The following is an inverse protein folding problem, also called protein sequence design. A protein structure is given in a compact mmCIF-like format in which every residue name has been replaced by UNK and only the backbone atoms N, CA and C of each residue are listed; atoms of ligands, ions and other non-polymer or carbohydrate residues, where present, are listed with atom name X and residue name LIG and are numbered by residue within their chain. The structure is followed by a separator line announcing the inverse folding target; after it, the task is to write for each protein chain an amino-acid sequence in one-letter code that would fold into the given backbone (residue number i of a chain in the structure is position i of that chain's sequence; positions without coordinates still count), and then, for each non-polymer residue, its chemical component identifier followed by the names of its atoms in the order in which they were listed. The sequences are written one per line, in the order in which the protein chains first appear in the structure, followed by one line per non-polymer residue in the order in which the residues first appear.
data_IF_338598681855
#
_entry.id   IF_338598681855
#
_cell.length_a   1.000
_cell.length_b   1.000
_cell.length_c   1.000
_cell.angle_alpha   90.00
_cell.angle_beta   90.00
_cell.angle_gamma   90.00
#
_symmetry.space_group_name_H-M   'P 1'
#
loop_
_entity.id
_entity.type
_entity.pdbx_description
1 polymer ?
#
# COMPACT_ATOMS: atom_id res chain seq x y z
N UNK A 1 12.96 -2.17 5.43
CA UNK A 1 11.75 -2.48 6.59
C UNK A 1 10.79 -1.16 6.93
N UNK A 2 9.29 -1.34 6.13
CA UNK A 2 8.57 -0.78 6.40
C UNK A 2 7.54 -2.05 7.44
N UNK A 3 6.26 -1.60 7.28
CA UNK A 3 5.51 -3.20 7.10
C UNK A 3 5.61 -3.39 5.67
N UNK A 4 4.57 -5.06 6.15
CA UNK A 4 4.71 -5.74 4.94
C UNK A 4 3.04 -6.19 4.61
N UNK A 5 2.50 -5.68 3.97
CA UNK A 5 0.69 -6.19 3.39
C UNK A 5 0.85 -7.44 3.69
N UNK A 6 -0.16 -8.42 4.18
CA UNK A 6 -0.07 -9.78 3.94
C UNK A 6 -1.81 -9.90 4.06
N UNK A 7 -2.50 -10.75 3.05
CA UNK A 7 -3.83 -11.60 2.68
C UNK A 7 -4.10 -12.09 3.85
N UNK A 8 -5.31 -12.42 3.72
CA UNK A 8 -6.10 -13.10 5.00
C UNK A 8 -5.77 -14.56 4.90
N UNK A 9 -5.34 -15.45 5.84
CA UNK A 9 -5.44 -17.25 5.76
C UNK A 9 -6.53 -17.47 5.84
N UNK A 10 -7.29 -17.87 4.88
CA UNK A 10 -9.04 -18.54 4.88
C UNK A 10 -8.91 -19.96 5.28
N UNK A 11 -7.66 -20.50 5.52
CA UNK A 11 -7.47 -22.05 5.86
C UNK A 11 -6.24 -22.32 7.20
N UNK A 12 -6.83 -22.88 7.87
CA UNK A 12 -6.04 -23.10 8.78
C UNK A 12 -5.18 -24.54 8.93
N UNK A 13 -3.72 -23.50 8.49
CA UNK A 13 -2.77 -24.38 8.04
C UNK A 13 -1.95 -25.76 8.90
N UNK A 14 -2.27 -25.39 10.58
CA UNK A 14 -1.81 -26.31 11.68
C UNK A 14 -2.32 -25.83 13.12
N UNK A 15 -3.33 -27.18 13.37
CA UNK A 15 -4.08 -26.90 14.98
C UNK A 15 -2.40 -26.59 15.72
N UNK A 16 -2.88 -25.77 16.74
CA UNK A 16 -1.81 -25.46 17.67
C UNK A 16 -2.03 -26.31 18.57
N UNK A 17 -0.28 -26.49 19.25
CA UNK A 17 -0.64 -28.35 19.92
C UNK A 17 -0.02 -27.67 21.60
N UNK A 18 -1.42 -28.01 22.17
CA UNK A 18 -1.35 -27.36 23.61
C UNK A 18 -0.62 -28.23 24.63
N UNK A 19 0.05 -29.36 24.60
CA UNK A 19 0.17 -30.61 25.13
C UNK A 19 -0.35 -31.60 25.49
N UNK A 20 -0.12 -33.18 26.34
CA UNK A 20 -0.98 -34.18 26.62
C UNK A 20 -1.89 -33.45 27.80
N UNK A 21 -2.09 -32.80 28.65
CA UNK A 21 -2.45 -32.86 29.96
C UNK A 21 -3.32 -31.70 30.01
N UNK A 22 -4.44 -31.52 29.11
CA UNK A 22 -5.48 -30.65 29.04
C UNK A 22 -6.41 -30.90 29.21
N UNK A 23 -7.42 -29.78 29.84
CA UNK A 23 -8.52 -30.07 30.16
C UNK A 23 -9.40 -29.70 29.48
N UNK A 24 -10.95 -30.13 29.72
CA UNK A 24 -12.44 -29.77 28.76
C UNK A 24 -12.44 -27.92 28.62
N UNK A 25 -11.52 -27.12 29.32
CA UNK A 25 -11.55 -26.15 28.80
C UNK A 25 -11.11 -25.82 27.09
N UNK A 26 -10.28 -26.42 27.08
CA UNK A 26 -9.56 -26.08 25.70
C UNK A 26 -10.12 -26.65 24.46
N UNK A 27 -11.31 -27.53 25.00
CA UNK A 27 -12.15 -28.25 23.95
C UNK A 27 -12.72 -26.88 23.03
N UNK A 28 -13.28 -26.03 24.09
CA UNK A 28 -13.96 -24.70 23.20
C UNK A 28 -13.42 -24.22 22.73
N UNK A 29 -11.82 -24.45 22.83
CA UNK A 29 -10.74 -23.55 22.14
C UNK A 29 -10.80 -23.79 20.91
N UNK A 30 -10.45 -25.57 20.84
CA UNK A 30 -10.78 -25.93 19.72
C UNK A 30 -11.86 -25.40 18.84
N UNK A 31 -12.81 -25.16 19.23
CA UNK A 31 -14.26 -25.56 18.28
C UNK A 31 -14.20 -24.18 18.37
N UNK A 32 -13.98 -23.04 18.87
CA UNK A 32 -13.69 -21.57 18.38
C UNK A 32 -13.07 -21.45 17.33
N UNK A 33 -11.73 -21.76 17.56
CA UNK A 33 -10.62 -22.12 16.70
C UNK A 33 -11.16 -22.45 15.26
N UNK A 34 -12.00 -23.56 15.24
CA UNK A 34 -12.59 -24.11 13.36
C UNK A 34 -13.13 -22.92 13.19
N UNK A 35 -13.98 -22.80 14.12
CA UNK A 35 -15.18 -22.07 13.94
C UNK A 35 -14.97 -20.75 13.02
N UNK A 36 -13.35 -20.25 13.33
CA UNK A 36 -13.12 -18.80 12.86
C UNK A 36 -12.36 -18.71 11.62
N UNK A 37 -12.50 -20.62 11.05
CA UNK A 37 -12.08 -20.43 9.82
C UNK A 37 -12.90 -21.58 8.76
N UNK A 38 -14.11 -21.06 9.44
CA UNK A 38 -15.45 -22.20 8.81
C UNK A 38 -14.87 -23.44 8.92
N UNK A 39 -14.64 -24.31 9.39
CA UNK A 39 -13.95 -25.64 9.78
C UNK A 39 -12.88 -25.74 8.94
N UNK A 40 -12.15 -25.10 7.85
CA UNK A 40 -11.11 -25.23 6.88
C UNK A 40 -10.36 -25.18 7.61
N UNK A 41 -9.65 -26.79 7.67
CA UNK A 41 -8.25 -26.71 7.95
C UNK A 41 -7.39 -27.55 7.08
N UNK A 42 -6.35 -27.32 6.83
CA UNK A 42 -5.23 -28.03 5.89
C UNK A 42 -5.30 -29.07 6.34
N UNK A 43 -5.89 -30.23 5.50
CA UNK A 43 -5.39 -32.05 5.83
C UNK A 43 -4.53 -32.46 5.19
N UNK A 44 -3.83 -33.29 5.74
CA UNK A 44 -2.38 -33.71 4.55
C UNK A 44 -3.37 -35.11 4.04
N UNK A 45 -4.25 -34.81 3.46
CA UNK A 45 -4.49 -36.48 2.74
C UNK A 45 -4.17 -36.31 1.54
N UNK A 46 -3.77 -37.35 1.13
CA UNK A 46 -2.75 -38.13 0.63
C UNK A 46 -2.48 -37.61 -0.91
N UNK A 47 -1.50 -37.23 -1.50
CA UNK A 47 -1.59 -36.78 -2.96
C UNK A 47 -2.40 -35.57 -3.94
N UNK A 48 -3.16 -34.92 -3.65
CA UNK A 48 -4.34 -33.99 -4.11
C UNK A 48 -3.17 -33.15 -4.78
N UNK A 49 -2.29 -33.18 -6.02
CA UNK A 49 -1.76 -32.11 -6.92
C UNK A 49 -2.65 -31.98 -7.84
N UNK A 50 -2.33 -30.78 -8.09
CA UNK A 50 -3.24 -29.79 -9.22
C UNK A 50 -3.27 -30.22 -10.42
N UNK A 51 -2.63 -31.46 -10.87
CA UNK A 51 -2.80 -32.76 -11.74
C UNK A 51 -4.20 -33.51 -11.57
N UNK A 52 -4.35 -34.12 -10.52
CA UNK A 52 -5.65 -34.36 -10.19
C UNK A 52 -6.40 -33.63 -10.01
N UNK A 53 -6.34 -32.29 -9.47
CA UNK A 53 -7.22 -31.01 -9.43
C UNK A 53 -7.96 -31.18 -11.22
N UNK A 54 -7.26 -30.89 -11.78
CA UNK A 54 -7.53 -30.78 -13.52
C UNK A 54 -8.23 -31.87 -13.74
N UNK A 55 -7.85 -33.19 -13.53
CA UNK A 55 -8.18 -34.74 -14.34
C UNK A 55 -10.03 -33.89 -13.42
N UNK A 56 -9.98 -34.17 -12.12
CA UNK A 56 -11.22 -34.05 -11.86
C UNK A 56 -12.30 -33.47 -12.17
N UNK A 57 -11.51 -32.04 -12.25
CA UNK A 57 -12.92 -30.91 -13.11
C UNK A 57 -13.33 -31.40 -14.43
N UNK A 58 -12.38 -31.97 -14.90
CA UNK A 58 -12.35 -32.42 -16.46
C UNK A 58 -13.60 -33.27 -16.23
N UNK A 59 -13.68 -34.38 -15.51
CA UNK A 59 -14.22 -35.52 -15.38
C UNK A 59 -15.42 -34.93 -14.97
N UNK A 60 -15.35 -33.79 -13.62
CA UNK A 60 -16.65 -33.77 -13.41
C UNK A 60 -17.78 -32.11 -14.53
N UNK A 61 -17.01 -31.71 -14.99
CA UNK A 61 -17.58 -30.76 -15.02
C UNK A 61 -18.81 -31.26 -16.61
N UNK A 62 -18.57 -32.30 -17.60
CA UNK A 62 -19.51 -32.80 -18.36
C UNK A 62 -20.89 -33.79 -17.73
N UNK A 63 -20.54 -33.60 -16.07
CA UNK A 63 -22.08 -34.49 -15.11
C UNK A 63 -22.21 -33.49 -14.32
N UNK A 64 -21.97 -32.18 -14.19
CA UNK A 64 -22.59 -31.43 -13.26
C UNK A 64 -23.47 -30.45 -14.04
N UNK A 65 -24.82 -30.59 -13.81
CA UNK A 65 -25.71 -29.64 -14.13
C UNK A 65 -25.77 -28.32 -14.44
N UNK A 66 -26.00 -27.78 -15.60
CA UNK A 66 -25.25 -26.61 -15.60
C UNK A 66 -26.08 -25.31 -14.79
N UNK A 67 -26.98 -25.83 -13.66
CA UNK A 67 -27.75 -25.08 -12.22
C UNK A 67 -26.69 -24.82 -11.39
N UNK A 68 -25.17 -25.89 -11.82
CA UNK A 68 -24.82 -26.10 -10.37
C UNK A 68 -23.19 -25.75 -10.90
N UNK A 69 -22.54 -25.04 -9.87
CA UNK A 69 -20.87 -24.62 -10.13
C UNK A 69 -20.20 -25.58 -9.79
N UNK A 70 -19.52 -26.60 -10.68
CA UNK A 70 -18.40 -27.85 -10.38
C UNK A 70 -17.29 -26.83 -9.60
N UNK A 71 -17.08 -25.74 -9.65
CA UNK A 71 -15.77 -25.03 -8.64
C UNK A 71 -16.37 -25.08 -7.24
N UNK A 72 -17.64 -24.82 -7.04
CA UNK A 72 -18.24 -24.55 -5.32
C UNK A 72 -18.82 -25.91 -5.09
N UNK A 73 -18.72 -27.10 -5.80
CA UNK A 73 -18.90 -28.37 -5.88
C UNK A 73 -17.59 -28.81 -4.76
N UNK A 74 -16.33 -28.67 -5.68
CA UNK A 74 -14.98 -28.96 -5.29
C UNK A 74 -14.59 -27.90 -4.30
N UNK A 75 -14.88 -26.90 -3.96
CA UNK A 75 -14.76 -26.19 -3.05
C UNK A 75 -15.57 -26.46 -1.77
N UNK A 76 -16.26 -27.07 -1.60
CA UNK A 76 -17.23 -27.69 -0.49
C UNK A 76 -16.74 -29.10 -0.28
N UNK A 77 -16.05 -30.08 -1.16
CA UNK A 77 -15.42 -31.26 -0.83
C UNK A 77 -14.16 -31.45 -0.25
N UNK A 78 -13.56 -30.33 -1.00
CA UNK A 78 -12.11 -30.16 -0.58
C UNK A 78 -11.48 -28.61 -0.38
N UNK A 79 -12.40 -27.90 0.78
CA UNK A 79 -12.05 -26.79 1.01
C UNK A 79 -11.01 -26.31 2.04
N UNK A 80 -10.00 -26.90 2.13
CA UNK A 80 -8.30 -27.13 2.40
C UNK A 80 -8.01 -26.64 1.07
N UNK A 81 -8.69 -26.74 -0.17
CA UNK A 81 -7.74 -26.41 -1.60
C UNK A 81 -7.81 -24.49 -2.27
N UNK A 82 -9.09 -23.89 -1.15
CA UNK A 82 -9.22 -22.57 -1.26
C UNK A 82 -10.96 -22.67 -1.81
N UNK A 83 -11.08 -21.06 -1.82
CA UNK A 83 -12.38 -21.17 -2.48
C UNK A 83 -12.81 -21.74 -4.11
N UNK A 84 -14.41 -21.44 -4.48
CA UNK A 84 -13.99 -21.76 -5.80
C UNK A 84 -13.70 -21.27 -7.14
N UNK A 85 -13.25 -19.57 -6.09
CA UNK A 85 -12.52 -18.90 -7.35
C UNK A 85 -11.35 -18.93 -7.60
N UNK A 86 -10.41 -19.09 -6.16
CA UNK A 86 -9.13 -19.98 -6.49
C UNK A 86 -9.10 -20.98 -6.97
N UNK A 87 -9.83 -22.29 -6.83
CA UNK A 87 -9.83 -23.66 -8.00
C UNK A 87 -9.75 -23.05 -9.60
N UNK A 88 -11.01 -22.45 -9.71
CA UNK A 88 -10.74 -21.90 -10.79
C UNK A 88 -9.80 -20.85 -11.66
N UNK A 89 -9.48 -20.44 -10.88
CA UNK A 89 -7.71 -19.62 -11.59
C UNK A 89 -7.00 -20.65 -11.35
N UNK A 90 -6.60 -21.70 -10.44
CA UNK A 90 -5.28 -22.75 -10.38
C UNK A 90 -6.03 -23.35 -11.42
N UNK A 91 -6.84 -23.72 -11.96
CA UNK A 91 -7.81 -24.97 -12.87
C UNK A 91 -6.98 -24.39 -14.54
N UNK A 92 -7.72 -23.29 -14.39
CA UNK A 92 -7.04 -22.23 -15.43
C UNK A 92 -6.22 -21.72 -16.11
N UNK A 93 -4.99 -21.70 -14.40
CA UNK A 93 -3.51 -21.48 -15.21
C UNK A 93 -3.17 -22.67 -15.46
N UNK A 94 -3.50 -24.15 -15.00
CA UNK A 94 -2.72 -25.05 -15.35
C UNK A 94 -3.18 -25.66 -16.68
N UNK A 95 -4.59 -25.40 -17.28
CA UNK A 95 -4.83 -25.66 -18.44
C UNK A 95 -3.83 -24.65 -19.35
N UNK A 96 -4.31 -23.08 -19.00
CA UNK A 96 -2.89 -22.14 -19.81
C UNK A 96 -1.80 -22.80 -19.44
N UNK A 97 -1.25 -24.02 -19.96
CA UNK A 97 0.27 -24.84 -19.55
C UNK A 97 1.44 -23.71 -20.72
N UNK A 98 1.64 -22.91 -20.32
CA UNK A 98 2.33 -21.70 -20.53
C UNK A 98 0.67 -21.09 -21.09
N UNK A 99 0.92 -19.64 -21.32
CA UNK A 99 0.53 -18.58 -21.89
C UNK A 99 0.84 -18.77 -23.34
N UNK A 100 0.49 -18.54 -24.24
CA UNK A 100 0.85 -18.25 -25.48
C UNK A 100 1.96 -17.33 -25.43
N UNK A 101 3.49 -17.69 -26.66
CA UNK A 101 3.94 -15.98 -26.56
C UNK A 101 4.12 -14.88 -27.32
N UNK A 102 2.17 -15.47 -27.73
CA UNK A 102 1.92 -14.01 -28.58
C UNK A 102 1.13 -13.12 -27.44
N UNK A 103 0.78 -13.33 -26.73
CA UNK A 103 0.22 -12.46 -26.00
C UNK A 103 0.96 -11.87 -24.69
N UNK A 104 2.08 -12.20 -24.16
CA UNK A 104 3.66 -11.70 -24.00
C UNK A 104 4.27 -11.10 -24.84
N UNK A 105 4.55 -9.87 -24.38
CA UNK A 105 5.43 -9.45 -25.51
C UNK A 105 6.91 -10.33 -24.88
N UNK A 106 7.89 -10.64 -26.16
CA UNK A 106 9.29 -10.72 -25.97
C UNK A 106 9.82 -8.85 -25.46
N UNK A 107 10.79 -9.47 -24.95
CA UNK A 107 12.03 -8.53 -24.34
C UNK A 107 12.24 -7.65 -25.71
N UNK A 108 12.11 -6.48 -25.58
CA UNK A 108 12.56 -5.23 -26.59
C UNK A 108 14.03 -4.82 -27.20
N UNK A 109 14.48 -5.97 -25.91
CA UNK A 109 16.41 -5.75 -26.49
C UNK A 109 16.70 -7.53 -27.35
N UNK A 110 15.66 -7.63 -27.45
CA UNK A 110 16.06 -9.10 -28.55
C UNK A 110 15.34 -9.11 -29.91
N UNK A 111 15.48 -10.13 -30.96
CA UNK A 111 14.69 -10.08 -32.07
C UNK A 111 13.42 -9.84 -31.92
N UNK A 112 12.86 -9.09 -32.80
CA UNK A 112 11.21 -8.74 -32.72
C UNK A 112 10.63 -8.73 -33.80
N UNK A 113 10.67 -10.33 -33.86
CA UNK A 113 9.86 -11.09 -34.74
C UNK A 113 8.47 -10.16 -35.35
N UNK A 114 7.74 -9.32 -34.76
CA UNK A 114 6.84 -8.66 -34.66
C UNK A 114 6.38 -7.25 -34.09
N UNK A 115 5.64 -6.23 -34.71
CA UNK A 115 5.06 -5.10 -33.76
C UNK A 115 4.28 -5.72 -32.72
N UNK A 116 4.54 -4.52 -31.94
CA UNK A 116 3.74 -4.75 -30.64
C UNK A 116 2.83 -3.32 -29.93
N UNK A 117 1.90 -3.09 -29.69
CA UNK A 117 0.92 -2.44 -29.35
C UNK A 117 1.95 -1.42 -27.93
N UNK A 118 1.76 -0.07 -27.63
CA UNK A 118 2.28 0.09 -26.39
C UNK A 118 2.28 -0.23 -25.45
N UNK A 119 0.56 -0.28 -25.44
CA UNK A 119 -0.25 -0.87 -24.16
C UNK A 119 -0.02 -2.33 -23.77
N UNK A 120 0.49 -3.30 -25.05
CA UNK A 120 0.91 -4.62 -25.06
C UNK A 120 2.12 -4.49 -24.32
N UNK A 121 3.13 -3.89 -24.55
CA UNK A 121 4.84 -3.33 -24.31
C UNK A 121 4.69 -3.13 -23.24
N UNK A 122 3.72 -2.10 -22.52
CA UNK A 122 3.89 -1.41 -21.21
C UNK A 122 3.10 -1.81 -20.32
N UNK A 123 1.84 -2.89 -20.25
CA UNK A 123 1.64 -3.93 -20.03
C UNK A 123 1.73 -4.47 -18.12
N UNK A 124 3.13 -5.10 -18.60
CA UNK A 124 4.03 -5.27 -17.42
C UNK A 124 4.45 -4.53 -16.50
N UNK A 125 4.57 -3.23 -17.19
CA UNK A 125 5.16 -1.64 -16.63
C UNK A 125 4.39 -1.42 -15.93
N UNK A 126 3.00 -1.43 -16.45
CA UNK A 126 1.77 -0.39 -15.60
C UNK A 126 1.19 -1.26 -14.72
N UNK A 127 1.25 -2.26 -14.92
CA UNK A 127 0.58 -2.72 -13.90
C UNK A 127 1.35 -3.41 -12.31
N UNK A 128 2.42 -3.43 -12.63
CA UNK A 128 3.16 -3.90 -11.80
C UNK A 128 3.81 -3.06 -10.85
N UNK A 129 3.68 -1.41 -11.19
CA UNK A 129 5.11 -0.21 -10.89
C UNK A 129 4.05 0.58 -9.95
N UNK A 130 4.14 0.41 -8.66
CA UNK A 130 3.46 0.96 -7.92
C UNK A 130 4.18 2.64 -7.65
N UNK A 131 3.06 3.76 -8.08
CA UNK A 131 3.51 4.94 -8.10
C UNK A 131 3.72 5.83 -6.51
N UNK A 132 2.84 4.75 -5.23
CA UNK A 132 3.19 5.17 -4.24
C UNK A 132 4.68 4.78 -3.98
N UNK A 133 5.56 3.92 -4.09
CA UNK A 133 6.25 3.90 -3.75
C UNK A 133 8.29 3.52 -4.37
N UNK A 134 7.32 3.45 -5.76
CA UNK A 134 8.39 3.12 -7.16
C UNK A 134 9.25 2.09 -6.83
N UNK A 135 8.69 0.87 -6.78
CA UNK A 135 8.99 -0.31 -6.85
C UNK A 135 7.70 -1.25 -7.96
N UNK A 136 8.39 -1.91 -8.73
CA UNK A 136 7.40 -3.25 -9.30
C UNK A 136 6.73 -4.16 -8.09
N UNK A 137 5.53 -4.88 -8.54
CA UNK A 137 5.27 -5.65 -7.63
C UNK A 137 4.83 -5.01 -6.01
N UNK A 138 4.33 -4.21 -6.10
CA UNK A 138 4.42 -3.59 -4.84
C UNK A 138 2.79 -4.13 -3.57
N UNK A 139 3.39 -5.18 -2.68
CA UNK A 139 2.14 -6.04 -1.64
C UNK A 139 2.09 -4.75 -0.83
N UNK A 140 2.58 -3.66 -0.48
CA UNK A 140 1.71 -2.75 0.09
C UNK A 140 0.93 -1.75 -0.59
N UNK A 141 0.65 -1.70 -1.48
CA UNK A 141 -0.30 -1.27 -2.36
C UNK A 141 -1.15 -1.89 -4.10
N UNK A 142 -2.09 -2.13 -3.85
CA UNK A 142 -2.83 -2.63 -4.80
C UNK A 142 -3.66 -1.47 -5.99
N UNK A 143 -3.54 -1.58 -7.00
CA UNK A 143 -4.10 -0.65 -7.95
C UNK A 143 -5.18 -1.44 -9.24
N UNK A 144 -6.03 -0.77 -9.55
CA UNK A 144 -6.62 -1.65 -11.01
C UNK A 144 -6.46 -0.66 -12.09
N UNK A 145 -7.13 -0.96 -13.37
CA UNK A 145 -6.55 -0.60 -14.91
C UNK A 145 -7.61 0.84 -15.26
N UNK A 146 -7.20 1.80 -15.91
CA UNK A 146 -7.44 2.65 -17.10
C UNK A 146 -7.45 3.09 -17.83
N UNK A 147 -7.97 3.43 -19.37
CA UNK A 147 -7.09 3.62 -20.71
C UNK A 147 -7.50 4.57 -21.92
N UNK A 148 -7.38 4.95 -22.71
CA UNK A 148 -7.40 5.64 -23.98
C UNK A 148 -7.47 7.26 -23.92
N UNK A 149 -7.25 8.36 -25.07
CA UNK A 149 -8.20 8.48 -26.58
C UNK A 149 -7.08 10.03 -26.88
N UNK A 150 -7.30 10.26 -28.49
CA UNK A 150 -7.46 9.88 -29.51
C UNK A 150 -7.13 10.99 -30.70
N UNK A 151 -6.74 10.91 -31.88
CA UNK A 151 -6.60 11.70 -33.03
C UNK A 151 -6.11 12.51 -33.76
N UNK A 152 -5.86 12.97 -34.60
CA UNK A 152 -5.92 13.05 -36.20
C UNK A 152 -5.00 13.63 -36.96
N UNK A 153 -5.19 13.06 -38.50
CA UNK A 153 -4.63 14.24 -39.78
C UNK A 153 -3.17 14.14 -40.12
N UNK A 154 -2.66 13.26 -41.16
CA UNK A 154 -1.63 13.75 -42.60
C UNK A 154 -1.15 12.71 -43.40
N UNK A 155 -2.49 12.35 -43.99
CA UNK A 155 -2.37 11.37 -45.34
C UNK A 155 -1.53 11.81 -46.52
N UNK A 156 -0.44 11.75 -45.93
CA UNK A 156 0.77 11.84 -47.41
C UNK A 156 1.66 11.71 -47.48
N UNK A 157 2.34 10.52 -46.41
CA UNK A 157 3.74 10.77 -46.41
C UNK A 157 3.70 9.20 -46.37
N UNK A 158 4.86 8.41 -47.32
CA UNK A 158 5.08 6.69 -46.99
C UNK A 158 6.25 6.30 -46.02
N UNK A 159 6.30 5.16 -46.02
CA UNK A 159 7.17 4.37 -44.35
C UNK A 159 7.82 3.24 -44.55
N UNK A 160 8.08 2.88 -46.21
CA UNK A 160 8.87 2.02 -46.75
C UNK A 160 10.33 1.44 -45.72
N UNK A 161 10.77 2.49 -45.19
CA UNK A 161 12.55 2.13 -45.03
C UNK A 161 12.13 2.09 -43.33
N UNK A 162 10.96 1.76 -42.63
CA UNK A 162 11.21 1.78 -40.98
C UNK A 162 10.85 0.37 -40.71
N UNK A 163 12.08 0.01 -39.82
CA UNK A 163 11.80 -1.67 -39.35
C UNK A 163 11.05 -1.94 -38.23
N UNK A 164 10.53 -2.96 -37.68
CA UNK A 164 9.98 -3.18 -36.21
C UNK A 164 10.19 -2.37 -35.18
N UNK A 165 11.92 -2.47 -34.97
CA UNK A 165 12.05 -1.96 -33.90
C UNK A 165 11.86 -0.27 -34.10
N UNK A 166 12.48 0.56 -34.74
CA UNK A 166 12.05 2.17 -35.45
C UNK A 166 10.43 2.11 -35.18
N UNK A 167 9.60 1.43 -35.41
CA UNK A 167 8.24 1.32 -35.07
C UNK A 167 7.88 1.09 -33.39
N UNK A 168 8.22 0.05 -32.74
CA UNK A 168 8.50 -0.03 -31.53
C UNK A 168 8.50 0.95 -30.31
N UNK A 169 9.99 1.45 -31.02
CA UNK A 169 10.58 2.51 -30.10
C UNK A 169 9.64 3.89 -30.07
N UNK A 170 9.29 4.06 -31.67
CA UNK A 170 8.29 5.06 -31.52
C UNK A 170 6.87 5.13 -30.76
N UNK A 171 6.41 4.21 -30.52
CA UNK A 171 5.22 3.12 -29.43
C UNK A 171 5.46 3.70 -28.36
N UNK A 172 6.77 3.27 -27.94
CA UNK A 172 7.35 3.66 -26.44
C UNK A 172 7.36 5.09 -26.54
N UNK A 173 8.09 5.95 -27.28
CA UNK A 173 8.75 7.30 -27.29
C UNK A 173 7.45 8.32 -27.59
N UNK A 174 6.60 8.07 -28.03
CA UNK A 174 5.34 9.28 -28.47
C UNK A 174 4.74 9.65 -27.62
N UNK A 175 4.15 8.61 -26.55
CA UNK A 175 3.38 8.50 -24.94
C UNK A 175 4.34 9.20 -23.86
N UNK A 176 5.83 9.27 -24.12
CA UNK A 176 6.63 9.53 -23.32
C UNK A 176 7.16 10.80 -23.26
N UNK A 177 7.19 11.40 -24.82
CA UNK A 177 7.87 12.85 -25.22
C UNK A 177 6.78 13.83 -25.77
N UNK A 178 5.25 13.00 -25.87
CA UNK A 178 4.21 13.55 -26.53
C UNK A 178 4.56 13.92 -27.74
N UNK A 179 4.41 15.24 -28.44
CA UNK A 179 4.47 15.60 -29.98
C UNK A 179 5.99 16.51 -29.63
N UNK A 180 6.44 16.33 -29.42
CA UNK A 180 8.17 16.38 -29.16
C UNK A 180 8.95 15.85 -30.07
N UNK A 181 8.11 15.59 -31.58
CA UNK A 181 9.07 14.69 -32.35
C UNK A 181 10.45 14.48 -32.54
N UNK A 182 11.22 15.98 -32.04
CA UNK A 182 12.43 16.45 -32.29
C UNK A 182 13.42 15.67 -30.97
N UNK A 183 13.32 14.93 -29.99
CA UNK A 183 13.55 14.28 -29.16
C UNK A 183 13.47 12.94 -29.24
N UNK A 184 11.97 12.47 -29.99
CA UNK A 184 11.69 11.19 -30.30
C UNK A 184 12.57 10.87 -31.90
N UNK A 185 13.14 11.67 -32.20
CA UNK A 185 13.80 12.15 -33.97
C UNK A 185 15.44 11.41 -32.97
N UNK A 186 15.92 11.87 -31.96
CA UNK A 186 17.31 11.99 -31.37
C UNK A 186 17.09 10.24 -31.11
N UNK A 187 16.30 10.15 -30.51
CA UNK A 187 16.25 8.34 -29.60
C UNK A 187 16.17 7.52 -30.87
N UNK A 188 14.82 7.49 -31.90
CA UNK A 188 15.04 6.73 -33.02
C UNK A 188 15.97 6.85 -34.20
N UNK A 189 16.92 8.02 -33.90
CA UNK A 189 17.69 8.02 -34.92
C UNK A 189 16.97 8.58 -36.60
N UNK A 190 15.79 8.51 -36.84
CA UNK A 190 15.37 9.05 -38.09
C UNK A 190 15.05 10.61 -38.33
N UNK A 191 15.07 11.53 -38.92
CA UNK A 191 14.59 12.94 -39.15
C UNK A 191 13.36 12.63 -38.53
N UNK A 192 13.28 14.65 -38.10
CA UNK A 192 12.12 14.77 -36.88
C UNK A 192 10.62 14.86 -37.81
N UNK A 193 11.16 15.27 -39.24
CA UNK A 193 10.26 14.83 -39.98
C UNK A 193 9.21 13.37 -40.22
N UNK A 194 10.27 12.61 -40.55
CA UNK A 194 9.53 11.21 -40.64
C UNK A 194 9.08 10.95 -39.35
N UNK A 195 9.52 11.19 -38.40
CA UNK A 195 8.85 11.05 -36.97
C UNK A 195 7.79 11.56 -36.32
N UNK A 196 7.63 12.71 -37.38
CA UNK A 196 6.33 13.49 -37.03
C UNK A 196 5.45 12.81 -38.21
N UNK A 197 5.63 12.38 -39.32
CA UNK A 197 4.84 11.98 -40.00
C UNK A 197 4.25 10.24 -39.62
N UNK A 198 4.99 9.81 -39.50
CA UNK A 198 4.85 8.63 -38.50
C UNK A 198 3.94 8.68 -37.57
N UNK A 199 3.44 9.51 -36.82
CA UNK A 199 2.61 9.83 -35.85
C UNK A 199 1.54 9.35 -35.93
N UNK A 200 0.94 10.16 -37.15
CA UNK A 200 0.11 10.22 -37.62
C UNK A 200 -0.96 9.03 -38.23
N UNK A 201 0.52 8.55 -39.23
CA UNK A 201 0.03 7.04 -40.08
C UNK A 201 -0.66 5.70 -38.74
N UNK A 202 -0.16 5.77 -37.53
CA UNK A 202 -0.71 4.49 -36.94
C UNK A 202 -2.07 4.87 -36.33
N UNK A 203 -2.42 5.74 -36.44
CA UNK A 203 -3.67 6.43 -35.76
C UNK A 203 -5.23 5.49 -36.45
N UNK A 204 -5.03 5.19 -37.87
CA UNK A 204 -5.86 5.13 -38.58
C UNK A 204 -6.34 3.97 -39.06
N UNK A 205 -5.49 2.80 -38.11
CA UNK A 205 -6.10 1.40 -37.96
C UNK A 205 -7.15 1.36 -36.74
N UNK A 206 -7.37 2.34 -35.98
CA UNK A 206 -8.39 1.83 -34.93
C UNK A 206 -9.34 2.95 -34.62
N UNK A 207 -10.15 3.97 -35.12
CA UNK A 207 -10.85 5.18 -34.96
C UNK A 207 -12.46 4.96 -35.30
N UNK A 208 -13.22 5.01 -34.13
CA UNK A 208 -14.65 5.79 -34.52
C UNK A 208 -14.97 6.72 -33.02
N UNK A 209 -15.75 8.10 -33.39
CA UNK A 209 -16.60 8.55 -32.26
C UNK A 209 -15.93 9.92 -31.37
N UNK A 210 -15.47 10.53 -32.56
CA UNK A 210 -15.68 12.04 -32.19
C UNK A 210 -14.85 12.84 -31.47
N UNK A 211 -14.95 13.90 -31.25
CA UNK A 211 -14.30 15.18 -31.37
C UNK A 211 -15.06 16.49 -30.24
N UNK A 212 -13.83 17.69 -29.94
CA UNK A 212 -14.08 18.99 -29.91
C UNK A 212 -13.75 19.30 -28.27
N UNK A 213 -13.63 20.79 -27.72
CA UNK A 213 -12.57 21.42 -28.08
C UNK A 213 -11.62 22.46 -27.30
N UNK A 214 -10.68 23.43 -27.66
CA UNK A 214 -10.04 24.04 -26.94
C UNK A 214 -9.66 25.19 -27.99
N UNK A 215 -9.68 26.61 -26.97
CA UNK A 215 -9.14 27.49 -27.66
C UNK A 215 -8.39 28.72 -26.98
N UNK A 216 -7.43 29.04 -27.45
CA UNK A 216 -6.00 29.50 -26.75
C UNK A 216 -5.94 31.20 -26.58
N UNK A 217 -5.93 31.27 -25.36
CA UNK A 217 -5.73 32.63 -24.63
C UNK A 217 -4.32 33.13 -23.59
N UNK A 218 -3.34 33.14 -24.40
CA UNK A 218 -2.33 33.49 -23.37
C UNK A 218 -2.18 34.42 -22.84
N UNK A 219 -1.23 34.37 -21.22
CA UNK A 219 -0.38 34.91 -20.73
C UNK A 219 -1.25 36.13 -20.52
N UNK A 220 -2.07 36.28 -18.77
CA UNK A 220 -1.76 37.65 -18.37
C UNK A 220 -1.80 37.24 -16.83
N UNK A 221 -0.59 38.19 -16.42
CA UNK A 221 0.26 38.29 -14.95
C UNK A 221 -0.66 38.77 -14.11
N UNK A 222 -1.47 37.69 -13.01
CA UNK A 222 -2.54 38.00 -11.93
C UNK A 222 -1.59 38.63 -10.93
N UNK A 223 -2.68 39.54 -9.87
CA UNK A 223 -1.77 40.01 -8.82
C UNK A 223 -2.02 38.81 -8.11
N UNK A 224 -1.06 39.03 -6.89
CA UNK A 224 -1.30 38.23 -5.23
C UNK A 224 -2.95 38.56 -4.80
N UNK A 225 -4.01 37.20 -4.77
CA UNK A 225 -4.92 37.41 -3.65
C UNK A 225 -4.68 36.59 -2.22
N UNK A 226 -5.27 37.05 -1.55
CA UNK A 226 -4.91 37.06 -0.10
C UNK A 226 -5.06 35.57 0.32
N UNK A 227 -4.53 35.05 1.90
CA UNK A 227 -3.64 33.99 1.82
C UNK A 227 -4.66 32.59 2.04
N UNK A 228 -4.83 32.33 0.90
CA UNK A 228 -6.16 31.21 0.70
C UNK A 228 -5.26 30.26 2.02
N UNK A 229 -4.24 29.02 1.99
CA UNK A 229 -3.56 28.81 2.58
C UNK A 229 -3.58 28.72 3.90
N UNK A 230 -3.96 29.99 4.45
CA UNK A 230 -4.05 30.13 6.32
C UNK A 230 -5.77 29.83 6.45
N UNK A 231 -6.56 29.92 5.63
CA UNK A 231 -8.07 29.31 5.99
C UNK A 231 -7.88 28.06 5.66
N UNK A 232 -7.26 26.93 4.28
CA UNK A 232 -7.63 26.08 4.76
C UNK A 232 -6.48 25.08 5.87
N UNK A 233 -5.57 25.23 6.21
CA UNK A 233 -4.92 25.08 7.56
C UNK A 233 -5.86 25.07 8.91
N UNK A 234 -6.27 26.31 8.79
CA UNK A 234 -7.51 26.14 10.14
C UNK A 234 -8.57 25.42 9.82
N UNK A 235 -8.93 25.17 8.38
CA UNK A 235 -9.93 24.02 8.06
C UNK A 235 -9.63 22.54 8.62
N UNK A 236 -8.59 22.29 8.51
CA UNK A 236 -7.82 21.25 9.09
C UNK A 236 -7.29 21.10 10.61
N UNK A 237 -7.15 22.15 11.24
CA UNK A 237 -7.10 22.51 12.42
C UNK A 237 -8.44 21.82 13.31
N UNK A 238 -9.34 22.99 12.71
CA UNK A 238 -10.65 22.59 12.60
C UNK A 238 -11.67 20.64 12.88
N UNK A 239 -10.80 19.95 12.09
CA UNK A 239 -11.57 18.62 11.89
C UNK A 239 -11.06 17.97 13.29
N UNK A 240 -10.22 17.90 14.03
CA UNK A 240 -9.66 17.11 15.01
C UNK A 240 -10.54 17.19 16.37
N UNK A 241 -10.75 15.90 16.72
CA UNK A 241 -10.89 15.47 18.26
C UNK A 241 -12.41 15.30 19.08
N UNK A 242 -12.97 14.54 18.45
CA UNK A 242 -13.88 13.57 19.27
C UNK A 242 -14.16 12.74 18.06
N UNK A 243 -14.15 11.11 18.36
CA UNK A 243 -14.45 9.62 17.73
C UNK A 243 -14.59 9.84 16.44
N UNK A 244 -13.16 9.58 15.89
CA UNK A 244 -13.24 9.35 14.14
C UNK A 244 -12.49 7.87 14.08
N UNK A 245 -13.19 7.35 13.53
CA UNK A 245 -12.96 6.25 12.50
C UNK A 245 -12.13 6.48 11.72
N UNK A 246 -10.29 5.64 11.85
CA UNK A 246 -9.55 6.26 10.63
C UNK A 246 -9.62 5.41 9.89
N UNK A 247 -10.18 5.95 8.59
CA UNK A 247 -10.99 4.87 7.46
C UNK A 247 -9.22 4.87 6.77
N UNK A 248 -8.59 4.06 5.93
CA UNK A 248 -7.14 3.85 4.91
C UNK A 248 -7.38 5.46 3.74
N UNK A 249 -6.34 5.51 3.06
CA UNK A 249 -6.37 6.00 1.94
C UNK A 249 -5.62 5.55 0.76
N UNK A 250 -7.07 5.38 -0.22
CA UNK A 250 -7.15 5.29 -1.36
C UNK A 250 -7.20 6.69 -2.02
N UNK A 251 -6.39 6.34 -3.06
CA UNK A 251 -6.52 8.07 -4.18
C UNK A 251 -8.34 8.07 -4.96
N UNK A 252 -8.37 9.44 -5.27
CA UNK A 252 -9.23 9.48 -6.03
C UNK A 252 -9.29 9.68 -7.32
N UNK A 253 -9.92 8.98 -8.33
CA UNK A 253 -9.73 8.79 -9.62
C UNK A 253 -10.45 9.69 -10.55
N UNK A 254 -11.72 9.93 -10.47
CA UNK A 254 -12.80 10.81 -10.90
C UNK A 254 -11.97 12.18 -11.96
N UNK A 255 -12.19 12.06 -13.03
CA UNK A 255 -11.75 12.66 -14.76
C UNK A 255 -12.45 13.93 -14.43
N UNK A 256 -12.21 15.18 -14.34
CA UNK A 256 -12.63 16.29 -14.82
C UNK A 256 -13.99 16.94 -13.50
N UNK A 257 -14.18 16.11 -13.34
CA UNK A 257 -15.12 16.20 -12.02
C UNK A 257 -14.27 17.03 -10.88
N UNK A 258 -15.41 17.93 -9.69
CA UNK A 258 -14.39 18.51 -8.65
C UNK A 258 -14.70 17.23 -7.23
N UNK A 259 -14.03 17.40 -6.70
CA UNK A 259 -14.41 16.88 -5.26
C UNK A 259 -14.69 17.85 -4.48
N UNK A 260 -16.46 17.53 -4.82
CA UNK A 260 -17.42 17.52 -3.62
C UNK A 260 -17.92 15.64 -2.89
N UNK A 261 -18.88 16.04 -2.89
CA UNK A 261 -19.54 14.38 -2.03
C UNK A 261 -19.65 13.83 -2.44
N UNK A 262 -19.13 13.96 -4.21
CA UNK A 262 -19.50 12.40 -5.02
C UNK A 262 -17.78 11.39 -4.44
N UNK A 263 -16.71 12.80 -4.56
CA UNK A 263 -15.44 12.57 -4.14
C UNK A 263 -15.49 11.31 -3.06
N UNK A 264 -14.80 9.95 -3.58
CA UNK A 264 -14.08 8.99 -2.23
C UNK A 264 -13.18 9.69 -1.10
N UNK A 265 -12.63 10.47 -1.32
CA UNK A 265 -11.92 11.28 0.03
C UNK A 265 -12.92 12.07 0.82
N UNK A 266 -13.61 12.57 -0.30
CA UNK A 266 -14.18 13.90 0.39
C UNK A 266 -15.52 13.39 1.12
N UNK A 267 -16.46 12.26 0.79
CA UNK A 267 -17.19 11.22 1.35
C UNK A 267 -16.63 10.53 2.84
N UNK A 268 -15.26 9.92 2.51
CA UNK A 268 -14.67 9.35 3.53
C UNK A 268 -14.63 10.18 4.56
N UNK A 269 -14.08 11.86 4.39
CA UNK A 269 -13.44 12.83 5.16
C UNK A 269 -12.45 13.07 5.17
N UNK A 270 -11.59 11.92 4.10
CA UNK A 270 -9.91 12.69 4.40
C UNK A 270 -9.75 13.66 3.28
N UNK A 271 -8.41 13.82 2.98
CA UNK A 271 -7.57 15.04 2.59
C UNK A 271 -7.45 14.33 1.18
N UNK A 272 -7.31 14.88 0.04
CA UNK A 272 -6.51 14.69 -1.30
C UNK A 272 -5.07 14.63 -1.09
N UNK A 273 -4.79 13.73 -1.81
CA UNK A 273 -2.86 13.53 -1.03
C UNK A 273 -2.67 13.85 -2.83
N UNK A 274 -1.15 13.72 -3.38
CA UNK A 274 -0.62 13.92 -4.49
C UNK A 274 -1.39 12.81 -5.21
N UNK A 275 -1.32 11.87 -4.98
CA UNK A 275 -1.37 10.45 -6.01
C UNK A 275 -3.35 10.55 -6.32
N UNK A 276 -4.05 11.22 -6.04
CA UNK A 276 -5.25 11.71 -6.84
C UNK A 276 -5.50 11.94 -7.89
N UNK A 277 -6.08 11.64 -8.93
CA UNK A 277 -5.38 11.94 -10.40
C UNK A 277 -6.86 13.32 -10.36
N UNK A 278 -7.65 13.73 -9.07
CA UNK A 278 -8.09 15.08 -9.56
C UNK A 278 -7.21 16.31 -9.83
N UNK A 279 -7.79 17.54 -10.06
CA UNK A 279 -6.66 18.99 -10.33
C UNK A 279 -5.96 18.90 -9.63
N UNK A 280 -4.96 19.40 -9.86
CA UNK A 280 -3.88 19.69 -8.71
C UNK A 280 -3.99 21.22 -8.28
N UNK A 281 -4.90 21.64 -8.46
CA UNK A 281 -5.37 23.29 -7.96
C UNK A 281 -6.71 22.45 -6.77
N UNK A 282 -7.03 21.10 -6.73
CA UNK A 282 -8.09 20.94 -6.20
C UNK A 282 -7.94 21.52 -4.46
N UNK A 283 -9.35 22.17 -3.89
CA UNK A 283 -9.34 23.11 -2.84
C UNK A 283 -9.64 22.09 -1.67
N UNK A 284 -9.38 20.84 -1.63
CA UNK A 284 -9.58 19.38 -0.77
C UNK A 284 -7.90 18.90 -0.60
N UNK A 285 -6.82 18.87 -1.80
CA UNK A 285 -5.65 18.82 -1.28
C UNK A 285 -5.00 19.32 -0.49
N UNK A 286 -3.86 18.15 0.25
CA UNK A 286 -3.32 19.21 1.78
C UNK A 286 -2.09 19.56 0.62
N UNK A 287 -1.71 21.22 1.71
CA UNK A 287 -1.06 22.15 1.29
C UNK A 287 0.29 22.15 0.97
N UNK A 288 1.07 21.50 2.37
CA UNK A 288 1.98 20.80 2.67
C UNK A 288 2.35 22.01 3.84
N UNK A 289 3.22 22.38 4.36
CA UNK A 289 3.56 23.82 5.37
C UNK A 289 4.83 24.86 4.77
N UNK A 290 4.85 25.60 5.37
CA UNK A 290 5.46 26.89 4.66
C UNK A 290 6.77 27.07 5.88
N UNK A 291 6.77 26.22 6.52
CA UNK A 291 7.56 26.11 8.03
C UNK A 291 9.30 26.44 7.12
N UNK A 292 10.27 26.92 7.70
CA UNK A 292 11.28 27.40 7.77
C UNK A 292 12.44 26.14 7.99
N UNK A 293 12.64 25.69 9.16
CA UNK A 293 12.68 24.00 9.50
C UNK A 293 12.13 23.66 10.82
N UNK A 294 12.56 22.45 11.65
CA UNK A 294 12.09 21.50 12.13
C UNK A 294 10.55 20.98 12.14
N UNK A 295 9.70 21.54 12.34
CA UNK A 295 8.31 20.93 11.76
C UNK A 295 7.60 20.30 12.88
N UNK A 296 8.07 20.46 14.33
CA UNK A 296 8.11 19.43 15.47
C UNK A 296 7.06 20.33 16.69
N UNK A 297 5.99 21.12 15.91
CA UNK A 297 5.08 22.10 16.88
C UNK A 297 3.71 22.12 16.12
N UNK A 298 2.87 22.44 16.78
CA UNK A 298 1.63 22.80 16.59
C UNK A 298 1.81 24.31 15.48
N UNK A 299 2.72 24.64 14.99
CA UNK A 299 2.60 25.66 14.41
C UNK A 299 3.14 25.56 12.71
N UNK A 300 3.31 24.09 12.52
CA UNK A 300 3.62 23.43 11.19
C UNK A 300 1.98 22.32 11.01
N UNK A 301 1.09 23.08 9.92
CA UNK A 301 0.56 21.75 9.43
C UNK A 301 0.16 20.74 9.55
N UNK A 302 1.55 19.95 9.00
CA UNK A 302 1.81 18.50 8.85
C UNK A 302 2.02 18.05 10.27
N UNK A 303 2.33 18.45 10.98
CA UNK A 303 2.61 18.12 12.56
C UNK A 303 0.76 18.21 13.23
N UNK A 304 0.28 19.70 13.14
CA UNK A 304 -0.84 19.90 13.30
C UNK A 304 -2.27 18.95 12.79
N UNK A 305 -2.08 18.32 11.92
CA UNK A 305 -2.80 17.70 11.50
C UNK A 305 -2.23 16.09 11.28
N UNK A 306 -1.52 15.76 12.28
CA UNK A 306 -0.73 14.17 12.45
C UNK A 306 0.06 13.85 11.14
N UNK A 307 0.63 14.12 10.57
CA UNK A 307 1.25 13.93 9.19
C UNK A 307 2.78 14.19 9.23
N UNK A 308 3.60 13.57 8.69
CA UNK A 308 4.86 13.85 8.20
C UNK A 308 4.47 14.40 6.99
N UNK A 309 5.73 15.50 6.79
CA UNK A 309 6.24 16.32 6.23
C UNK A 309 6.80 15.63 4.46
N UNK A 310 5.28 15.46 3.81
CA UNK A 310 5.48 15.54 2.29
C UNK A 310 6.65 16.16 1.48
N UNK A 311 8.24 15.59 0.80
CA UNK A 311 8.92 16.05 0.44
C UNK A 311 8.58 16.67 -0.75
N UNK A 312 8.05 16.25 -1.19
CA UNK A 312 7.48 16.67 -2.74
C UNK A 312 6.72 18.49 -2.98
N UNK A 313 5.57 17.89 -1.40
CA UNK A 313 5.17 19.40 -1.43
C UNK A 313 5.60 20.46 -0.10
N UNK A 314 6.45 20.04 0.23
CA UNK A 314 7.38 21.07 2.09
C UNK A 314 8.65 20.98 1.22
N UNK A 315 8.69 21.97 0.47
CA UNK A 315 10.13 22.38 0.09
C UNK A 315 10.86 23.45 0.58
N UNK A 316 9.97 23.85 1.28
CA UNK A 316 10.88 25.50 2.49
C UNK A 316 11.19 24.70 3.88
N UNK A 317 10.95 23.68 4.23
CA UNK A 317 11.01 23.12 5.72
C UNK A 317 12.39 22.30 5.49
N UNK A 318 12.55 21.94 4.49
CA UNK A 318 13.75 20.35 4.62
C UNK A 318 13.28 19.86 4.47
N UNK A 319 12.32 18.78 3.86
CA UNK A 319 11.48 17.65 3.54
C UNK A 319 12.36 17.10 2.52
N UNK A 320 12.18 18.30 1.35
CA UNK A 320 12.98 17.70 -0.04
C UNK A 320 14.67 17.16 0.80
N UNK A 321 15.30 17.59 1.26
CA UNK A 321 16.65 17.53 1.26
C UNK A 321 17.05 16.06 1.63
N UNK A 322 17.98 15.30 0.69
CA UNK A 322 18.66 14.34 0.39
C UNK A 322 19.35 13.96 1.61
N UNK A 323 20.34 14.78 1.87
CA UNK A 323 21.50 15.07 2.69
C UNK A 323 20.71 14.64 3.81
N UNK A 324 20.64 13.37 4.94
CA UNK A 324 20.03 13.41 6.18
C UNK A 324 20.77 13.84 7.59
N UNK A 325 22.48 14.10 6.97
CA UNK A 325 23.01 14.90 7.99
C UNK A 325 22.79 16.22 8.43
N UNK A 326 22.25 17.01 7.55
CA UNK A 326 22.02 18.33 7.47
C UNK A 326 20.55 18.70 6.96
N UNK A 327 19.51 17.47 7.35
CA UNK A 327 18.32 17.88 7.20
C UNK A 327 17.50 18.53 8.24
N UNK A 328 16.87 19.86 7.76
CA UNK A 328 16.24 20.69 8.91
C UNK A 328 15.27 20.30 9.27
N UNK A 329 14.20 19.31 8.48
CA UNK A 329 13.09 18.79 9.24
C UNK A 329 13.14 18.10 10.01
N UNK A 330 12.55 17.94 11.29
CA UNK A 330 12.50 16.73 12.19
C UNK A 330 11.07 15.81 12.02
N UNK A 331 10.32 16.40 11.01
CA UNK A 331 9.15 15.76 10.76
C UNK A 331 8.64 14.91 9.42
N UNK A 332 10.41 14.00 9.52
CA UNK A 332 10.26 13.13 8.44
C UNK A 332 10.83 12.02 8.61
N UNK A 333 10.83 11.50 10.24
CA UNK A 333 11.71 10.52 10.85
C UNK A 333 11.11 8.99 10.71
N UNK A 334 9.64 9.00 10.06
CA UNK A 334 9.20 7.93 9.76
C UNK A 334 9.44 7.65 7.90
N UNK A 335 9.39 8.22 7.29
CA UNK A 335 9.57 8.28 5.92
C UNK A 335 11.06 8.22 5.40
N UNK A 336 12.04 8.42 6.41
CA UNK A 336 13.63 8.74 5.78
C UNK A 336 14.19 7.53 7.09
N UNK A 337 13.32 6.66 7.95
CA UNK A 337 13.42 5.65 8.73
C UNK A 337 14.50 5.52 10.08
N UNK A 338 14.56 7.29 10.35
CA UNK A 338 15.52 8.11 11.21
C UNK A 338 15.50 7.32 12.97
N UNK A 339 15.32 6.40 13.09
CA UNK A 339 15.06 5.25 14.07
C UNK A 339 16.29 5.51 15.17
N UNK A 340 16.24 5.91 16.49
CA UNK A 340 17.47 5.71 17.38
C UNK A 340 17.81 4.51 17.31
N UNK A 341 19.01 3.90 17.79
CA UNK A 341 19.49 2.76 18.17
C UNK A 341 19.31 1.90 19.52
N UNK A 342 18.72 0.55 19.23
CA UNK A 342 17.94 0.27 20.24
C UNK A 342 18.62 -1.40 20.42
N UNK A 343 18.72 -2.00 21.27
CA UNK A 343 19.72 -3.00 22.29
C UNK A 343 18.68 -3.73 22.78
N UNK A 344 18.95 -5.03 22.48
CA UNK A 344 17.75 -6.35 23.56
C UNK A 344 18.14 -6.65 24.33
N UNK A 345 17.63 -6.39 25.45
CA UNK A 345 18.03 -7.51 26.82
C UNK A 345 16.80 -8.33 27.49
N UNK A 346 17.45 -8.75 28.08
CA UNK A 346 16.11 -9.01 29.55
C UNK A 346 15.39 -7.80 29.82
N UNK A 347 14.30 -7.91 30.04
CA UNK A 347 13.14 -6.98 30.65
C UNK A 347 13.42 -6.77 32.53
N UNK A 348 13.20 -5.95 32.95
CA UNK A 348 13.03 -5.96 34.56
C UNK A 348 11.99 -6.48 34.77
N UNK A 349 10.73 -6.39 34.05
CA UNK A 349 9.55 -6.73 33.88
C UNK A 349 9.31 -8.15 33.72
N UNK A 350 9.46 -8.48 32.20
CA UNK A 350 9.21 -10.15 31.94
C UNK A 350 9.86 -10.32 30.46
N UNK A 351 10.53 -11.40 30.45
CA UNK A 351 10.91 -11.81 29.27
C UNK A 351 12.18 -11.07 28.51
N UNK A 352 11.75 -10.36 27.19
CA UNK A 352 12.33 -9.63 26.21
C UNK A 352 12.41 -8.37 26.45
N UNK A 353 13.10 -7.25 27.24
CA UNK A 353 13.14 -6.21 26.96
C UNK A 353 13.75 -5.06 25.76
N UNK A 354 13.37 -4.03 25.53
CA UNK A 354 14.39 -3.11 24.68
C UNK A 354 14.81 -1.79 24.91
N UNK A 355 15.75 -1.59 25.03
CA UNK A 355 16.66 -0.69 25.80
C UNK A 355 17.69 0.48 24.86
N UNK A 356 17.15 1.71 25.00
CA UNK A 356 18.09 2.73 23.88
C UNK A 356 19.14 3.22 24.22
N UNK A 357 19.98 2.91 23.24
CA UNK A 357 21.57 3.28 23.44
C UNK A 357 22.13 5.08 23.25
N UNK A 358 21.15 5.65 23.47
CA UNK A 358 21.38 7.36 23.31
C UNK A 358 20.01 8.00 24.30
N UNK A 359 20.25 9.28 23.90
CA UNK A 359 19.69 9.88 25.15
C UNK A 359 18.27 10.51 24.05
N UNK A 360 16.92 10.48 24.84
CA UNK A 360 16.02 10.98 23.72
C UNK A 360 15.14 12.13 24.51
N UNK A 361 15.14 13.17 23.96
CA UNK A 361 14.32 14.36 24.66
C UNK A 361 12.56 13.97 24.36
N UNK A 362 12.02 14.81 25.17
CA UNK A 362 10.14 14.67 25.19
C UNK A 362 10.27 15.49 23.60
N UNK A 363 8.88 13.99 22.77
CA UNK A 363 8.67 13.51 21.71
C UNK A 363 9.28 13.64 20.71
N UNK A 364 11.02 13.55 21.01
CA UNK A 364 11.67 12.95 20.25
C UNK A 364 10.96 11.47 19.79
N UNK A 365 11.24 11.09 18.31
CA UNK A 365 10.83 10.04 17.54
C UNK A 365 12.00 8.82 17.75
N UNK A 366 11.35 7.96 18.41
CA UNK A 366 12.51 6.57 18.72
C UNK A 366 12.32 5.64 17.82
N UNK A 367 11.44 5.14 17.47
CA UNK A 367 11.38 4.02 15.78
C UNK A 367 10.08 4.01 15.52
N UNK A 368 9.86 3.75 14.49
CA UNK A 368 8.31 3.22 13.87
C UNK A 368 8.18 1.90 14.55
N UNK A 369 6.97 1.33 14.72
CA UNK A 369 6.26 -0.12 15.33
C UNK A 369 6.30 -0.35 13.35
N UNK A 370 7.01 -1.56 13.44
CA UNK A 370 7.16 -1.93 12.29
C UNK A 370 6.22 -3.94 12.77
N UNK A 371 5.19 -4.21 10.98
CA UNK A 371 4.70 -6.00 11.54
C UNK A 371 4.29 -5.91 10.10
N UNK A 372 3.64 -7.12 9.76
CA UNK A 372 2.58 -7.69 8.79
C UNK A 372 1.27 -6.71 9.15
N UNK A 373 1.13 -6.33 7.92
CA UNK A 373 -0.17 -5.39 7.88
C UNK A 373 -1.35 -6.75 7.21
N UNK A 374 -2.53 -6.73 8.34
CA UNK A 374 -3.49 -7.93 7.98
C UNK A 374 -4.64 -6.75 7.91
N UNK A 375 -5.87 -7.27 7.59
CA UNK A 375 -7.03 -7.01 8.27
C UNK A 375 -7.49 -7.42 9.40
N UNK A 376 -9.01 -6.28 9.85
CA UNK A 376 -9.03 -6.87 11.41
C UNK A 376 -10.12 -8.22 11.80
N UNK A 377 -10.09 -8.29 9.96
CA UNK A 377 -10.62 -10.40 10.97
C UNK A 377 -8.93 -11.14 10.76
N UNK A 378 -8.30 -11.02 9.94
CA UNK A 378 -7.41 -11.86 10.27
C UNK A 378 -6.38 -11.62 11.93
N UNK A 379 -6.72 -10.22 12.12
CA UNK A 379 -6.06 -10.12 13.30
C UNK A 379 -7.26 -10.51 14.56
N UNK A 380 -8.11 -10.83 14.66
CA UNK A 380 -9.46 -11.65 15.10
C UNK A 380 -9.02 -13.18 15.47
N UNK A 381 -8.60 -13.43 14.15
CA UNK A 381 -8.44 -14.94 14.18
C UNK A 381 -7.16 -14.98 14.37
N UNK A 382 -5.55 -14.40 14.38
CA UNK A 382 -4.55 -14.46 15.18
C UNK A 382 -5.27 -14.12 16.68
N UNK A 383 -5.57 -13.33 16.96
CA UNK A 383 -5.80 -12.83 18.24
C UNK A 383 -6.54 -14.05 19.19
N UNK A 384 -7.29 -14.71 18.84
CA UNK A 384 -7.39 -15.98 20.21
C UNK A 384 -6.68 -16.77 20.18
N UNK A 385 -5.22 -17.27 18.96
CA UNK A 385 -4.42 -17.92 19.32
C UNK A 385 -3.53 -17.21 20.26
N UNK A 386 -3.27 -15.35 20.51
CA UNK A 386 -2.22 -14.76 21.35
C UNK A 386 -2.71 -14.61 22.07
N UNK A 387 -4.05 -14.94 22.35
CA UNK A 387 -5.03 -14.81 24.16
C UNK A 387 -4.80 -15.68 24.70
N UNK A 388 -4.55 -17.15 24.45
CA UNK A 388 -4.49 -17.98 24.73
C UNK A 388 -2.83 -18.65 25.04
N UNK A 389 -2.37 -18.18 24.10
CA UNK A 389 -0.54 -18.19 24.44
C UNK A 389 -0.20 -16.83 25.22
N UNK A 390 -1.26 -16.27 25.71
CA UNK A 390 -0.75 -14.32 26.56
C UNK A 390 0.33 -13.71 25.57
N UNK A 391 -0.18 -13.56 24.67
CA UNK A 391 1.73 -12.89 23.90
C UNK A 391 1.04 -12.53 22.40
N UNK A 392 0.33 -11.21 22.73
CA UNK A 392 -0.24 -10.53 21.40
C UNK A 392 0.90 -9.63 20.98
N UNK A 393 1.11 -9.39 19.65
CA UNK A 393 2.06 -8.33 19.37
C UNK A 393 0.85 -7.93 17.99
N UNK A 394 -0.43 -7.48 18.01
CA UNK A 394 -1.17 -6.96 17.15
C UNK A 394 -1.27 -5.57 18.13
N UNK A 395 -1.05 -4.38 16.66
CA UNK A 395 -1.13 -2.91 16.70
C UNK A 395 -2.39 -2.33 15.81
N UNK A 396 -3.81 -2.15 16.48
CA UNK A 396 -4.54 -1.59 15.36
C UNK A 396 -4.30 0.12 14.93
N UNK A 397 -3.93 -0.14 13.30
CA UNK A 397 -3.20 0.97 12.77
C UNK A 397 -4.91 2.30 12.21
N UNK A 398 -5.80 1.62 11.64
CA UNK A 398 -6.93 1.89 11.22
C UNK A 398 -7.64 1.50 11.17
N UNK A 399 -9.10 1.18 10.91
CA UNK A 399 -10.18 0.21 11.22
C UNK A 399 -10.26 -0.93 9.94
N UNK A 400 -9.71 -0.63 9.36
CA UNK A 400 -9.56 -1.37 7.70
C UNK A 400 -8.04 -2.13 8.10
N UNK A 401 -7.07 -2.29 9.18
CA UNK A 401 -5.86 -2.66 9.07
C UNK A 401 -5.37 -2.62 10.40
N UNK A 402 -4.97 -3.75 10.88
CA UNK A 402 -3.77 -3.82 12.06
C UNK A 402 -2.51 -4.30 11.65
N UNK A 403 -1.46 -3.94 12.58
CA UNK A 403 0.09 -4.16 12.09
C UNK A 403 0.33 -5.36 13.58
N UNK A 404 0.32 -6.51 12.56
CA UNK A 404 1.18 -7.93 13.32
C UNK A 404 2.57 -8.09 13.85
N UNK A 405 3.33 -7.43 14.77
CA UNK A 405 4.54 -7.70 14.75
C UNK A 405 5.44 -9.11 15.40
N UNK A 406 4.16 -9.95 15.57
CA UNK A 406 4.46 -11.43 16.17
C UNK A 406 5.52 -12.29 15.04
N UNK A 407 5.18 -12.42 13.33
CA UNK A 407 5.98 -13.55 12.35
C UNK A 407 6.53 -12.12 11.90
N UNK A 408 7.13 -11.01 11.52
CA UNK A 408 7.72 -10.66 10.86
C UNK A 408 7.51 -9.02 11.97
N UNK A 409 8.87 -8.43 11.99
CA UNK A 409 8.61 -6.83 12.73
C UNK A 409 10.09 -6.34 12.89
N UNK A 410 9.93 -5.64 13.73
CA UNK A 410 11.19 -4.54 14.03
C UNK A 410 11.89 -4.65 15.58
N UNK A 411 12.64 -3.95 15.79
CA UNK A 411 13.12 -3.83 17.39
C UNK A 411 12.54 -3.53 18.65
N UNK A 412 11.61 -2.61 17.75
CA UNK A 412 10.63 -1.86 18.81
C UNK A 412 9.41 -2.72 19.64
N UNK A 413 9.37 -3.81 18.74
CA UNK A 413 8.39 -4.86 19.33
C UNK A 413 8.40 -5.27 20.71
N UNK A 414 9.71 -5.06 21.29
CA UNK A 414 10.11 -5.37 22.69
C UNK A 414 9.95 -4.75 23.51
N UNK A 415 9.30 -3.61 23.19
CA UNK A 415 9.07 -2.52 24.38
C UNK A 415 7.99 -2.63 24.82
N UNK A 416 8.09 -3.20 26.38
CA UNK A 416 6.71 -3.78 26.79
C UNK A 416 5.99 -2.97 27.47
N UNK A 417 5.05 -3.32 27.86
CA UNK A 417 3.41 -2.56 28.75
C UNK A 417 4.20 -1.83 29.95
N UNK A 418 3.64 -0.55 30.01
CA UNK A 418 3.35 -0.03 31.83
C UNK A 418 1.62 0.66 31.42
N UNK A 419 1.58 1.04 32.80
CA UNK A 419 0.37 2.18 32.58
C UNK A 419 1.21 3.38 33.03
N UNK A 420 2.49 3.10 33.33
CA UNK A 420 3.59 4.77 33.69
C UNK A 420 4.60 4.90 32.31
N UNK A 421 4.16 4.18 31.39
CA UNK A 421 5.26 4.45 30.20
C UNK A 421 6.34 5.62 29.78
N UNK A 422 7.33 5.34 29.44
CA UNK A 422 8.07 6.48 29.13
C UNK A 422 8.08 6.95 27.48
N UNK A 423 7.47 6.08 27.03
CA UNK A 423 6.79 6.01 25.45
C UNK A 423 5.75 6.63 25.56
N UNK A 424 5.23 7.05 24.16
CA UNK A 424 3.77 6.66 23.35
C UNK A 424 3.98 6.33 22.25
N UNK A 425 2.58 5.49 21.70
CA UNK A 425 2.86 5.20 19.98
C UNK A 425 1.42 6.43 19.70
N UNK A 426 1.78 6.68 18.36
CA UNK A 426 0.89 7.68 17.64
C UNK A 426 1.37 7.44 16.22
N UNK A 427 0.12 6.83 15.67
CA UNK A 427 -0.59 6.76 14.31
C UNK A 427 -0.14 8.36 13.67
N UNK A 428 0.46 8.17 12.39
CA UNK A 428 0.66 9.12 11.41
C UNK A 428 0.48 8.59 9.95
N UNK A 429 -0.48 9.85 9.46
CA UNK A 429 -0.36 9.86 8.26
C UNK A 429 0.96 10.14 7.31
N UNK A 430 1.50 9.40 6.29
CA UNK A 430 3.03 9.61 5.98
C UNK A 430 3.23 9.24 4.58
N UNK A 431 2.67 10.06 3.81
CA UNK A 431 2.96 9.74 1.87
C UNK A 431 1.71 9.11 1.57
N UNK A 432 0.66 9.20 2.57
CA UNK A 432 -0.46 8.40 2.02
C UNK A 432 -0.75 6.85 2.79
N UNK A 433 0.59 6.58 3.73
CA UNK A 433 0.13 5.25 4.34
C UNK A 433 0.07 5.81 5.82
N UNK A 434 -0.85 5.19 6.86
CA UNK A 434 -1.02 5.27 7.83
C UNK A 434 -0.25 4.34 8.52
N UNK A 435 1.02 5.13 9.40
CA UNK A 435 2.46 4.18 10.32
C UNK A 435 2.52 4.75 11.32
N UNK A 436 2.69 3.52 12.39
CA UNK A 436 3.07 3.91 13.82
C UNK A 436 4.45 4.47 14.12
N UNK A 437 4.33 5.40 14.67
CA UNK A 437 5.85 6.08 15.29
C UNK A 437 5.79 5.86 16.36
N UNK A 438 7.00 5.16 17.49
CA UNK A 438 6.77 4.98 18.70
C UNK A 438 8.22 6.61 19.12
N UNK A 439 7.36 7.68 20.36
CA UNK A 439 7.83 8.70 20.73
C UNK A 439 7.81 8.95 22.46
N UNK A 440 9.12 9.40 22.61
CA UNK A 440 9.82 10.06 23.68
C UNK A 440 8.09 10.70 24.18
N UNK A 441 7.59 9.96 25.76
CA UNK A 441 7.01 10.70 26.68
C UNK A 441 7.31 11.70 27.72
N UNK A 442 8.61 11.52 27.94
CA UNK A 442 9.63 12.48 28.50
C UNK A 442 11.05 12.32 28.48
N UNK A 443 11.79 12.97 28.87
CA UNK A 443 13.53 12.34 28.83
C UNK A 443 13.41 11.36 28.96
N UNK A 444 14.54 10.64 28.11
CA UNK A 444 14.73 9.11 28.87
C UNK A 444 16.49 9.34 28.39
N UNK A 445 17.30 8.32 29.52
CA UNK A 445 18.36 8.03 29.54
C UNK A 445 18.99 6.74 28.49
N UNK A 446 20.42 7.19 28.20
CA UNK A 446 20.57 5.89 27.55
C UNK A 446 20.84 4.48 28.45
N UNK A 447 20.61 3.41 28.02
CA UNK A 447 20.29 2.24 28.64
C UNK A 447 18.99 2.29 29.72
N UNK A 448 18.01 3.35 29.43
CA UNK A 448 16.76 2.95 29.82
C UNK A 448 16.17 1.91 29.00
N UNK A 449 14.89 0.89 29.79
CA UNK A 449 14.29 0.16 29.14
C UNK A 449 13.41 1.14 28.41
N UNK A 450 11.78 0.80 27.15
CA UNK A 450 11.70 1.37 26.91
C UNK A 450 10.00 0.58 27.20
N UNK A 451 8.97 1.29 27.30
CA UNK A 451 7.77 0.84 27.80
C UNK A 451 6.92 1.92 27.03
N UNK A 452 5.75 1.48 26.43
CA UNK A 452 4.46 2.27 25.90
C UNK A 452 3.15 1.34 26.44
N UNK A 453 2.04 2.08 26.70
CA UNK A 453 0.82 1.81 26.89
C UNK A 453 -0.01 1.25 25.74
N UNK A 454 -0.33 0.19 26.15
CA UNK A 454 -0.98 -0.89 25.06
C UNK A 454 -2.37 -0.58 24.96
N UNK A 455 -3.03 0.06 25.74
CA UNK A 455 -3.97 0.43 25.81
C UNK A 455 -5.07 -0.79 25.58
N UNK A 456 -4.79 -2.23 26.57
CA UNK A 456 -5.27 -3.05 26.70
C UNK A 456 -7.14 -2.66 27.38
N UNK A 457 -7.48 -3.16 26.73
CA UNK A 457 -9.18 -3.45 27.82
C UNK A 457 -9.25 -3.40 29.02
N UNK A 458 -10.24 -3.40 29.84
CA UNK A 458 -10.81 -3.32 31.29
C UNK A 458 -10.16 -5.09 31.67
N UNK A 459 -10.83 -5.78 31.00
CA UNK A 459 -10.92 -7.47 30.87
C UNK A 459 -9.33 -8.12 30.57
N UNK A 460 -8.34 -7.23 29.99
CA UNK A 460 -7.04 -7.53 29.09
C UNK A 460 -5.95 -7.14 30.12
N UNK A 461 -6.43 -6.05 30.62
CA UNK A 461 -5.71 -5.31 31.72
C UNK A 461 -5.33 -6.08 32.95
N UNK A 462 -6.13 -6.80 33.11
CA UNK A 462 -6.26 -8.03 34.42
C UNK A 462 -5.47 -9.08 34.12
N UNK A 463 -6.06 -9.80 32.91
CA UNK A 463 -4.95 -10.82 32.61
C UNK A 463 -3.26 -10.73 32.26
N UNK A 464 -2.77 -9.79 31.43
CA UNK A 464 -2.07 -9.83 31.19
C UNK A 464 -1.03 -8.60 31.96
N UNK A 465 -1.46 -8.04 32.89
CA UNK A 465 -0.56 -6.69 33.41
C UNK A 465 -0.41 -7.26 35.35
N UNK A 466 0.30 -8.34 34.97
CA UNK A 466 0.72 -8.38 36.88
C UNK A 466 1.86 -8.28 37.56
N UNK A 467 2.57 -7.33 36.77
CA UNK A 467 3.75 -6.91 37.91
C UNK A 467 3.88 -5.34 38.14
N UNK A 468 2.87 -4.80 37.75
CA UNK A 468 2.91 -3.69 38.05
C UNK A 468 1.96 -3.06 39.21
N UNK A 469 1.82 -3.95 40.31
CA UNK A 469 1.45 -3.77 41.59
C UNK A 469 2.26 -3.84 42.86
N UNK A 470 3.20 -4.28 42.93
CA UNK A 470 4.18 -5.03 43.99
C UNK A 470 5.08 -4.11 44.47
N UNK A 471 5.09 -2.65 43.80
CA UNK A 471 6.28 -1.43 43.81
C UNK A 471 5.45 -0.51 44.93
#
# INVERSE_FOLDING_TARGET
MKNVHIDDETTLHHIPYLGDNVNQKEDNFIEELLTNYDGKIHTEKENFTDEILVELIDKLNPSVPDDQNVFEIISNVFADKGSAENIKQRYNEYKMKKPDPMETPPNIDGDLNKVYSFDKIMHSYTNLYCRRCHTYDCTDHSNDEDTRIKSAILDKIKFDTWNNLDKTLFNVAIKSYYNNFCNIATLIRKPCIEIYAYSEHIKDDVESDDNNSYDDMRNKKKKKKPNKWSAHCKKLQLKDSTSKTLINYTPCEHIDSKCDQSCSCVRNKLICEKYCACSKDCPERFPGCRCKAQCNTKQCPCYSAVRECDPDICGTCGADQSDLQNVRCKNIAIQRGLKKKLILGVSDIAGWGIFLNDVAEKNDFISEYCGEMISQDEADRRGKIYDNNRSSFLFNLNNDYVIDAKRKGNKIRFANHSINPNCYAKVMMVNGEHRIGIFAKRKIKKFEELFFDYRYGPNDQLKFVRIERDQ
#
